data_IF_413346242712
#
_entry.id   IF_413346242712
#
_cell.length_a   1.000
_cell.length_b   1.000
_cell.length_c   1.000
_cell.angle_alpha   90.00
_cell.angle_beta   90.00
_cell.angle_gamma   90.00
#
_symmetry.space_group_name_H-M   'P 1'
#
loop_
_entity.id
_entity.type
_entity.pdbx_description
1 polymer ?
#
# COMPACT_ATOMS: atom_id res chain seq x y z
N UNK A 1 -6.43 -1.58 -16.82
CA UNK A 1 -6.02 -0.06 -16.52
C UNK A 1 -4.54 0.08 -15.71
N UNK A 2 -4.67 1.37 -15.47
CA UNK A 2 -3.27 1.83 -14.95
C UNK A 2 -3.15 2.04 -13.83
N UNK A 3 -2.05 1.44 -12.98
CA UNK A 3 -1.53 1.54 -11.99
C UNK A 3 -1.08 2.54 -11.30
N UNK A 4 -1.62 3.69 -10.59
CA UNK A 4 -1.31 4.77 -9.96
C UNK A 4 -0.33 4.81 -8.93
N UNK A 5 0.48 3.87 -8.35
CA UNK A 5 0.96 3.01 -7.33
C UNK A 5 1.81 1.85 -8.04
N UNK A 6 3.02 1.75 -7.41
CA UNK A 6 4.04 0.92 -7.93
C UNK A 6 4.24 0.42 -7.06
N UNK A 7 5.25 -1.43 -6.49
CA UNK A 7 5.58 -1.57 -5.43
C UNK A 7 6.76 -1.19 -4.84
N UNK A 8 6.55 -0.66 -3.52
CA UNK A 8 7.99 0.10 -2.64
C UNK A 8 7.48 1.55 -2.49
N UNK A 9 6.18 2.28 -2.96
CA UNK A 9 5.94 3.51 -2.97
C UNK A 9 5.52 3.40 -1.49
N UNK A 10 5.76 4.83 -1.27
CA UNK A 10 5.27 5.13 -0.11
C UNK A 10 3.85 6.07 0.07
N UNK A 11 2.51 5.88 0.29
CA UNK A 11 1.72 6.01 0.12
C UNK A 11 0.73 6.68 1.95
N UNK A 12 0.04 7.75 1.64
CA UNK A 12 -0.99 8.19 2.02
C UNK A 12 -2.43 7.67 2.39
N UNK A 13 -3.45 7.34 3.57
CA UNK A 13 -4.60 7.17 3.29
C UNK A 13 -5.29 8.64 3.36
N UNK A 14 -5.54 9.04 2.66
CA UNK A 14 -6.46 10.16 2.68
C UNK A 14 -7.60 10.87 4.21
N UNK A 15 -8.11 9.72 4.09
CA UNK A 15 -9.33 9.19 4.97
C UNK A 15 -8.64 9.15 6.65
N UNK A 16 -7.71 8.42 6.76
CA UNK A 16 -7.06 7.37 8.04
C UNK A 16 -6.19 8.00 8.48
N UNK A 17 -5.57 8.87 7.66
CA UNK A 17 -3.83 9.63 8.04
C UNK A 17 -3.72 8.79 8.37
N UNK A 18 -2.62 8.04 8.14
CA UNK A 18 -1.98 6.50 7.97
C UNK A 18 -1.02 6.88 7.01
N UNK A 19 0.05 6.02 6.98
CA UNK A 19 0.94 6.01 5.85
C UNK A 19 1.90 4.78 6.07
N UNK A 20 2.34 4.30 4.74
CA UNK A 20 2.17 3.12 4.64
C UNK A 20 3.29 2.61 3.43
N UNK A 21 3.78 1.67 2.96
CA UNK A 21 4.60 1.43 1.60
C UNK A 21 3.88 0.21 1.03
N UNK A 22 3.35 0.49 -0.21
CA UNK A 22 2.62 -0.81 -0.91
C UNK A 22 3.77 -2.11 -0.85
N UNK A 23 3.27 -3.24 -1.00
CA UNK A 23 4.32 -4.23 -1.04
C UNK A 23 3.52 -5.50 -2.25
N UNK A 24 2.38 -5.47 -2.57
CA UNK A 24 1.38 -6.10 -3.52
C UNK A 24 0.32 -5.06 -3.84
N UNK A 25 -0.10 -5.85 -5.14
CA UNK A 25 -0.75 -5.48 -5.91
C UNK A 25 -1.79 -5.83 -6.51
N UNK A 26 -3.23 -6.28 -6.51
CA UNK A 26 -4.18 -6.56 -7.45
C UNK A 26 -4.98 -5.36 -8.58
N UNK A 27 -5.18 -5.70 -9.97
CA UNK A 27 -5.92 -5.08 -10.81
C UNK A 27 -6.97 -4.59 -10.33
N UNK A 28 -7.88 -5.55 -9.32
CA UNK A 28 -9.26 -5.53 -8.80
C UNK A 28 -9.20 -6.12 -7.30
N UNK A 29 -10.26 -5.65 -6.32
CA UNK A 29 -10.36 -5.99 -5.52
C UNK A 29 -10.50 -7.84 -5.52
N UNK A 30 -9.85 -8.46 -4.62
CA UNK A 30 -9.67 -9.81 -4.58
C UNK A 30 -9.97 -10.63 -3.00
N UNK A 31 -10.37 -9.41 -2.45
CA UNK A 31 -10.71 -9.89 -1.08
C UNK A 31 -12.08 -10.48 -0.76
N UNK A 32 -12.67 -11.65 -0.44
CA UNK A 32 -14.11 -12.20 -0.48
C UNK A 32 -15.07 -11.33 0.17
N UNK A 33 -15.95 -11.60 0.10
CA UNK A 33 -17.35 -10.99 0.20
C UNK A 33 -17.20 -10.53 1.64
N UNK A 34 -17.05 -11.52 2.79
CA UNK A 34 -17.30 -11.63 3.87
C UNK A 34 -16.15 -10.34 4.64
N UNK A 35 -15.28 -10.41 4.24
CA UNK A 35 -14.34 -9.56 4.28
C UNK A 35 -14.82 -7.94 3.85
N UNK A 36 -14.77 -8.08 2.50
CA UNK A 36 -15.50 -6.83 2.11
C UNK A 36 -16.58 -6.12 2.69
N UNK A 37 -17.65 -7.22 3.02
CA UNK A 37 -18.70 -6.28 3.74
C UNK A 37 -18.68 -5.96 4.97
N UNK A 38 -17.77 -6.11 5.69
CA UNK A 38 -17.52 -6.05 6.99
C UNK A 38 -16.84 -4.67 7.23
N UNK A 39 -16.26 -3.88 5.85
CA UNK A 39 -15.40 -2.87 6.24
C UNK A 39 -16.47 -1.24 6.37
N UNK A 40 -16.06 -0.93 6.74
CA UNK A 40 -16.82 0.67 7.43
C UNK A 40 -17.21 1.56 5.60
N UNK A 41 -16.03 1.27 4.82
CA UNK A 41 -16.04 1.81 3.58
C UNK A 41 -15.90 0.85 2.11
N UNK A 42 -16.57 0.70 1.12
CA UNK A 42 -16.75 -0.50 0.27
C UNK A 42 -16.46 0.38 -1.28
N UNK A 43 -15.19 0.59 -1.44
CA UNK A 43 -15.10 1.56 -2.39
C UNK A 43 -15.50 0.39 -3.61
N UNK A 44 -15.22 1.10 -4.70
CA UNK A 44 -15.45 0.07 -6.00
C UNK A 44 -14.15 -1.17 -5.67
N UNK A 45 -14.92 -2.26 -6.42
CA UNK A 45 -13.90 -3.39 -6.39
C UNK A 45 -13.26 -3.60 -7.77
N UNK A 46 -14.04 -2.74 -8.48
CA UNK A 46 -13.58 -2.74 -10.11
C UNK A 46 -12.43 -1.68 -10.55
N UNK A 47 -11.02 -1.63 -9.33
CA UNK A 47 -10.03 -0.37 -9.75
C UNK A 47 -9.09 -1.47 -8.84
N UNK A 48 -8.01 -0.83 -9.10
CA UNK A 48 -6.77 -1.28 -8.57
C UNK A 48 -6.79 -1.21 -6.47
N UNK A 49 -6.22 -2.48 -6.12
CA UNK A 49 -6.02 -2.49 -5.36
C UNK A 49 -5.06 -2.82 -4.68
N UNK A 50 -4.45 -2.48 -3.03
CA UNK A 50 -2.76 -2.58 -2.43
C UNK A 50 -2.40 -3.34 -1.66
N UNK A 51 -1.91 -4.59 -1.10
CA UNK A 51 -1.28 -4.58 0.14
C UNK A 51 -0.71 -3.41 0.63
N UNK A 52 -0.24 -3.15 2.25
CA UNK A 52 0.20 -1.82 3.16
C UNK A 52 0.65 -2.18 3.86
N UNK A 53 1.86 -2.01 4.09
CA UNK A 53 2.55 -2.33 5.25
C UNK A 53 2.65 -0.80 5.60
N UNK A 54 2.01 -0.78 7.00
CA UNK A 54 1.60 0.60 7.42
C UNK A 54 2.47 0.94 8.67
N UNK A 55 3.05 2.36 9.07
CA UNK A 55 3.69 2.37 9.25
C UNK A 55 3.33 2.29 11.20
N UNK A 56 4.23 1.38 11.92
CA UNK A 56 3.90 0.98 13.20
C UNK A 56 3.77 -0.07 13.63
N UNK A 57 3.51 -0.94 12.21
CA UNK A 57 3.39 -2.28 12.44
C UNK A 57 1.85 -3.06 11.75
N UNK A 58 0.99 -2.58 11.26
CA UNK A 58 -0.30 -3.40 10.63
C UNK A 58 -0.01 -3.37 9.13
N UNK A 59 -0.81 -4.05 8.75
CA UNK A 59 -0.75 -4.33 7.52
C UNK A 59 -2.35 -4.34 6.58
N UNK A 60 -2.84 -3.75 5.70
CA UNK A 60 -4.22 -3.46 5.27
C UNK A 60 -4.08 -3.46 3.35
N UNK A 61 -5.30 -3.86 3.02
CA UNK A 61 -5.92 -3.94 1.50
C UNK A 61 -6.99 -2.70 1.65
N UNK A 62 -6.55 -1.86 0.66
CA UNK A 62 -7.11 -0.42 0.01
C UNK A 62 -7.11 -0.67 -1.18
N UNK A 63 -8.39 0.15 -1.51
CA UNK A 63 -8.43 0.69 -3.09
C UNK A 63 -7.50 1.82 -3.49
N UNK A 64 -7.42 2.00 -4.28
CA UNK A 64 -6.30 3.01 -5.20
C UNK A 64 -7.20 4.81 -4.92
N UNK A 65 -8.30 4.88 -4.95
CA UNK A 65 -8.52 6.00 -4.30
C UNK A 65 -8.94 6.44 -3.25
N UNK A 66 -8.24 5.72 -2.46
CA UNK A 66 -8.19 6.25 -0.91
C UNK A 66 -6.84 6.94 -0.73
N UNK A 67 -5.58 6.55 -1.91
CA UNK A 67 -4.67 6.52 -1.62
C UNK A 67 -4.02 7.98 -2.17
N UNK A 68 -3.00 8.20 -1.44
CA UNK A 68 -2.00 9.55 -2.37
C UNK A 68 -0.79 9.26 -2.01
N UNK A 69 0.16 10.06 -3.20
CA UNK A 69 1.92 10.08 -2.66
C UNK A 69 2.15 10.33 -1.33
N UNK A 70 2.70 9.69 -0.79
CA UNK A 70 3.48 10.86 0.47
C UNK A 70 4.40 11.99 0.12
N UNK A 71 4.29 12.93 0.56
CA UNK A 71 5.15 14.22 0.29
C UNK A 71 6.09 14.63 1.84
N UNK A 72 6.08 13.83 2.24
CA UNK A 72 6.65 14.13 3.61
C UNK A 72 7.86 13.42 3.82
N UNK A 73 8.58 12.46 3.15
CA UNK A 73 9.50 11.90 2.87
C UNK A 73 10.15 11.19 4.04
N UNK A 74 9.52 11.01 4.84
CA UNK A 74 9.04 10.23 5.83
C UNK A 74 9.57 8.94 5.87
N UNK A 75 10.42 7.72 6.23
CA UNK A 75 10.54 6.54 6.30
C UNK A 75 9.44 5.68 7.06
N UNK A 76 8.87 4.58 6.67
CA UNK A 76 8.09 3.78 6.97
C UNK A 76 8.63 2.93 8.07
N UNK A 77 8.74 2.58 9.37
CA UNK A 77 8.91 1.29 10.52
C UNK A 77 8.05 0.86 10.96
N UNK A 78 8.58 -0.57 9.93
CA UNK A 78 7.65 -2.04 10.08
C UNK A 78 8.90 -3.03 10.60
N UNK A 79 7.53 -3.99 10.93
CA UNK A 79 9.05 -5.32 11.59
C UNK A 79 8.76 -5.83 10.06
N UNK A 80 7.85 -5.98 9.12
CA UNK A 80 8.79 -6.25 8.53
C UNK A 80 9.51 -6.13 6.98
N UNK A 81 9.23 -4.59 7.00
CA UNK A 81 10.02 -3.57 5.98
C UNK A 81 11.31 -4.52 5.37
N UNK A 82 12.51 -4.89 6.41
CA UNK A 82 13.68 -5.20 5.77
C UNK A 82 13.49 -6.61 5.64
N UNK A 83 12.24 -7.30 5.50
CA UNK A 83 12.11 -8.55 4.82
C UNK A 83 11.94 -8.96 3.24
N UNK A 84 11.35 -7.72 3.45
CA UNK A 84 10.44 -7.46 1.55
C UNK A 84 11.43 -5.97 0.44
N UNK A 85 12.12 -5.08 1.56
CA UNK A 85 12.79 -4.35 0.55
C UNK A 85 14.42 -4.49 1.64
N UNK A 86 15.32 -3.92 0.59
CA UNK A 86 17.01 -3.71 1.15
C UNK A 86 17.24 -1.59 0.87
N UNK A 87 16.60 -1.12 -0.09
CA UNK A 87 16.65 -0.01 -0.39
C UNK A 87 15.71 1.04 -0.09
N UNK A 88 15.88 2.15 -0.32
CA UNK A 88 15.33 3.24 -0.30
C UNK A 88 15.99 4.51 -0.64
N UNK A 89 14.95 5.12 -1.74
CA UNK A 89 15.35 6.00 -3.25
C UNK A 89 13.84 7.00 -3.45
N UNK A 90 13.99 8.07 -2.99
CA UNK A 90 13.15 9.17 -3.70
C UNK A 90 11.51 8.79 -3.59
N UNK A 91 11.10 8.36 -1.76
CA UNK A 91 10.15 8.15 -1.84
C UNK A 91 8.91 6.55 -2.29
N UNK A 92 10.36 5.43 -2.76
CA UNK A 92 10.37 3.89 -3.23
C UNK A 92 11.45 3.55 -2.45
N UNK A 93 10.56 2.11 -1.76
CA UNK A 93 11.50 0.99 -1.39
C UNK A 93 11.85 0.02 -2.70
N UNK A 94 13.10 -0.37 -2.64
CA UNK A 94 12.97 -1.76 -3.54
C UNK A 94 13.84 -2.99 -3.01
N UNK A 95 13.43 -3.79 -3.85
CA UNK A 95 13.24 -4.95 -3.66
C UNK A 95 14.95 -5.45 -3.91
N UNK A 96 15.69 -6.75 -3.69
CA UNK A 96 17.26 -7.15 -4.28
C UNK A 96 16.84 -7.81 -5.85
N UNK A 97 16.96 -6.65 -6.97
CA UNK A 97 16.83 -7.03 -8.31
C UNK A 97 18.19 -7.49 -7.81
N UNK A 98 18.68 -9.04 -8.29
CA UNK A 98 19.71 -9.99 -9.03
C UNK A 98 19.11 -9.09 -10.06
N UNK A 99 20.59 -8.79 -10.48
CA UNK A 99 20.29 -8.05 -12.20
C UNK A 99 20.62 -9.11 -13.34
#
# INVERSE_FOLDING_TARGET
MAYKFKIGHVVHHQRYDYFGVIFHADEVCRAEDRWYYRNRTQPTRQQPWYNVLVDGGSETYVAEENLEFDRTGKRIVHPMLNQMFLSYHDGRYFEMSLN
#
